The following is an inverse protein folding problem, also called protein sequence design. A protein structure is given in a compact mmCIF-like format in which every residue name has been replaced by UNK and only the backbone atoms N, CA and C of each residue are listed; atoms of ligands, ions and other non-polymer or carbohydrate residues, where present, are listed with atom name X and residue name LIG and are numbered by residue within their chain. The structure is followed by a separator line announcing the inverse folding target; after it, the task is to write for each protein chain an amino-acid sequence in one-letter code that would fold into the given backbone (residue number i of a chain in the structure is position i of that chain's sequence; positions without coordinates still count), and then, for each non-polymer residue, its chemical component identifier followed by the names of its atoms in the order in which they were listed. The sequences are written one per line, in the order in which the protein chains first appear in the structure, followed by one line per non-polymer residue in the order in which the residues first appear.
data_IF_009282807909
#
_entry.id   IF_009282807909
#
_cell.length_a   1.000
_cell.length_b   1.000
_cell.length_c   1.000
_cell.angle_alpha   90.00
_cell.angle_beta   90.00
_cell.angle_gamma   90.00
#
_symmetry.space_group_name_H-M   'P 1'
#
loop_
_entity.id
_entity.type
_entity.pdbx_description
1 polymer ?
#
# COMPACT_ATOMS: atom_id res chain seq x y z
N UNK A 1 -13.12 -16.30 -18.55
CA UNK A 1 -13.15 -17.86 -18.74
C UNK A 1 -12.77 -18.64 -17.72
N UNK A 2 -11.65 -18.74 -17.87
CA UNK A 2 -11.18 -19.88 -16.29
C UNK A 2 -11.90 -20.11 -15.59
N UNK A 3 -12.20 -19.34 -14.31
CA UNK A 3 -12.71 -19.37 -13.75
C UNK A 3 -14.14 -19.88 -13.50
N UNK A 4 -15.05 -19.76 -14.52
CA UNK A 4 -16.48 -20.10 -14.80
C UNK A 4 -16.08 -21.35 -15.47
N UNK A 5 -15.10 -21.57 -15.96
CA UNK A 5 -14.93 -23.26 -16.65
C UNK A 5 -14.86 -24.39 -15.52
N UNK A 6 -13.70 -23.86 -14.64
CA UNK A 6 -13.70 -24.95 -13.31
C UNK A 6 -14.91 -24.77 -12.37
N UNK A 7 -15.77 -23.57 -12.36
CA UNK A 7 -17.07 -23.96 -11.83
C UNK A 7 -17.89 -25.06 -12.71
N UNK A 8 -17.90 -25.08 -13.91
CA UNK A 8 -18.75 -26.46 -14.48
C UNK A 8 -17.75 -27.55 -14.75
N UNK A 9 -16.60 -27.50 -14.21
CA UNK A 9 -16.44 -28.78 -14.44
C UNK A 9 -16.05 -30.10 -13.27
N UNK A 10 -16.13 -29.44 -11.92
CA UNK A 10 -15.94 -30.35 -10.41
C UNK A 10 -17.24 -30.64 -10.26
N UNK A 11 -17.53 -31.94 -10.05
CA UNK A 11 -18.52 -32.27 -9.76
C UNK A 11 -18.90 -32.17 -8.12
N UNK A 12 -18.22 -31.91 -7.46
CA UNK A 12 -18.33 -31.49 -5.65
C UNK A 12 -17.38 -30.24 -5.10
N UNK A 13 -18.09 -29.78 -4.04
CA UNK A 13 -18.12 -28.62 -3.36
C UNK A 13 -16.58 -27.88 -3.26
N UNK A 14 -15.72 -28.41 -4.18
CA UNK A 14 -14.47 -27.89 -4.28
C UNK A 14 -14.46 -26.69 -4.97
N UNK A 15 -14.98 -26.61 -6.00
CA UNK A 15 -15.18 -25.84 -6.87
C UNK A 15 -16.15 -24.74 -6.10
N UNK A 16 -17.12 -24.38 -5.72
CA UNK A 16 -17.80 -23.85 -4.53
C UNK A 16 -16.91 -23.24 -3.47
N UNK A 17 -15.85 -23.55 -3.33
CA UNK A 17 -15.09 -23.53 -1.83
C UNK A 17 -14.35 -22.45 -2.21
N UNK A 18 -13.37 -22.32 -3.69
CA UNK A 18 -12.58 -21.54 -3.93
C UNK A 18 -13.54 -20.47 -4.89
N UNK A 19 -14.73 -20.44 -5.25
CA UNK A 19 -15.11 -19.37 -5.36
C UNK A 19 -15.58 -18.67 -4.50
N UNK A 20 -16.04 -19.07 -3.29
CA UNK A 20 -16.29 -18.63 -2.35
C UNK A 20 -14.98 -17.57 -1.93
N UNK A 21 -13.66 -18.60 -1.52
CA UNK A 21 -12.44 -17.76 -0.89
C UNK A 21 -11.79 -16.68 -2.07
N UNK A 22 -12.14 -16.60 -3.03
CA UNK A 22 -11.81 -15.87 -4.12
C UNK A 22 -12.74 -14.73 -3.65
N UNK A 23 -13.82 -14.77 -4.07
CA UNK A 23 -15.00 -13.56 -3.19
C UNK A 23 -14.65 -13.27 -1.99
N UNK A 24 -14.18 -13.69 -1.21
CA UNK A 24 -14.20 -13.11 0.17
C UNK A 24 -12.63 -12.31 0.52
N UNK A 25 -11.85 -12.87 -0.42
CA UNK A 25 -10.41 -11.92 -0.84
C UNK A 25 -11.00 -10.70 -1.68
N UNK A 26 -11.47 -10.45 -2.94
CA UNK A 26 -12.14 -9.59 -3.50
C UNK A 26 -12.84 -8.44 -2.29
N UNK A 27 -13.73 -9.12 -1.62
CA UNK A 27 -14.67 -8.42 -0.45
C UNK A 27 -13.46 -7.40 0.18
N UNK A 28 -12.70 -8.16 0.88
CA UNK A 28 -11.83 -7.75 1.80
C UNK A 28 -11.32 -6.63 1.40
N UNK A 29 -10.40 -7.14 0.06
CA UNK A 29 -9.61 -5.79 -1.17
C UNK A 29 -10.97 -4.77 -1.06
N UNK A 30 -11.47 -4.52 -1.36
CA UNK A 30 -12.14 -3.80 -1.70
C UNK A 30 -12.93 -2.95 -0.82
N UNK A 31 -13.42 -3.31 0.76
CA UNK A 31 -13.72 -2.70 1.60
C UNK A 31 -12.44 -1.84 2.17
N UNK A 32 -10.87 -2.50 2.50
CA UNK A 32 -9.82 -1.58 2.61
C UNK A 32 -9.75 -0.61 1.78
N UNK A 33 -9.66 -0.82 0.68
CA UNK A 33 -9.45 0.06 -0.61
C UNK A 33 -11.29 1.29 -0.19
N UNK A 34 -11.81 0.86 -0.10
CA UNK A 34 -13.10 2.42 -0.01
C UNK A 34 -12.17 3.13 1.60
N UNK A 35 -11.86 2.19 2.72
CA UNK A 35 -11.57 2.91 3.52
C UNK A 35 -10.16 3.37 3.54
N UNK A 36 -9.54 3.49 3.04
CA UNK A 36 -8.00 3.71 2.30
C UNK A 36 -8.30 5.19 2.11
N UNK A 37 -9.26 4.95 0.55
CA UNK A 37 -9.99 6.09 -0.15
C UNK A 37 -10.79 7.30 0.85
N UNK A 38 -11.50 6.66 1.66
CA UNK A 38 -12.37 7.90 2.93
C UNK A 38 -11.66 8.44 3.93
N UNK A 39 -10.17 8.07 4.08
CA UNK A 39 -9.21 8.58 4.84
C UNK A 39 -8.47 9.13 4.29
N UNK A 40 -8.06 8.79 2.98
CA UNK A 40 -7.02 9.78 2.13
C UNK A 40 -7.89 10.95 2.02
N UNK A 41 -9.13 11.08 1.36
CA UNK A 41 -10.01 11.74 1.61
C UNK A 41 -10.43 13.02 2.24
N UNK A 42 -10.42 12.58 3.76
CA UNK A 42 -10.77 13.50 4.87
C UNK A 42 -9.57 14.20 5.39
N UNK A 43 -8.22 13.38 4.98
CA UNK A 43 -7.25 14.09 5.49
C UNK A 43 -6.92 15.18 4.36
N UNK A 44 -7.37 15.05 3.10
CA UNK A 44 -6.97 16.29 1.72
C UNK A 44 -8.02 17.34 2.13
N UNK A 45 -8.96 16.95 2.73
CA UNK A 45 -9.97 18.30 3.14
C UNK A 45 -9.67 18.70 4.16
N UNK A 46 -9.54 18.29 4.90
CA UNK A 46 -8.85 18.51 6.39
C UNK A 46 -7.04 19.61 6.23
N UNK A 47 -6.60 18.80 5.27
CA UNK A 47 -5.66 19.80 4.58
C UNK A 47 -5.54 21.15 4.09
N UNK A 48 -6.65 20.87 3.10
CA UNK A 48 -7.05 22.34 2.42
C UNK A 48 -7.47 23.44 3.21
N UNK A 49 -8.36 22.84 4.09
CA UNK A 49 -8.55 23.91 5.21
C UNK A 49 -7.50 24.32 6.53
N UNK A 50 -6.61 23.24 6.86
CA UNK A 50 -5.68 24.30 7.35
C UNK A 50 -4.67 24.94 6.74
N UNK A 51 -4.63 26.08 7.74
CA UNK A 51 -4.02 27.25 7.76
C UNK A 51 -2.94 27.37 9.07
N UNK A 52 -1.77 27.04 8.30
CA UNK A 52 -0.33 27.52 9.18
C UNK A 52 -0.50 29.39 10.02
N UNK A 53 -0.18 29.13 11.01
CA UNK A 53 0.03 30.27 11.58
C UNK A 53 -1.15 30.88 12.54
N UNK A 54 -2.52 30.73 11.66
CA UNK A 54 -3.89 32.05 12.33
C UNK A 54 -4.13 31.03 13.64
N UNK A 55 -4.13 30.12 14.23
CA UNK A 55 -4.53 29.74 15.72
C UNK A 55 -3.37 28.94 16.84
N UNK A 56 -3.08 29.76 17.80
CA UNK A 56 -2.01 29.03 18.40
C UNK A 56 -2.83 27.49 19.25
N UNK A 57 -2.38 26.58 19.04
CA UNK A 57 -2.74 25.25 19.74
C UNK A 57 -3.14 24.34 18.68
N UNK A 58 -2.81 24.36 17.34
CA UNK A 58 -3.34 23.56 15.81
C UNK A 58 -2.32 22.55 16.22
N UNK A 59 -1.58 22.30 16.54
CA UNK A 59 -0.47 21.50 16.64
C UNK A 59 -1.17 20.25 16.74
N UNK A 60 -2.08 19.67 16.78
CA UNK A 60 -2.86 18.42 17.06
C UNK A 60 -3.71 18.16 16.07
N UNK A 61 -4.08 19.20 15.37
CA UNK A 61 -5.04 19.16 14.17
C UNK A 61 -3.78 18.66 12.72
N UNK A 62 -2.88 19.71 12.90
CA UNK A 62 -1.82 18.74 11.79
C UNK A 62 -1.05 17.47 11.47
N UNK A 63 -1.06 17.16 13.01
CA UNK A 63 -0.13 15.57 13.36
C UNK A 63 -1.53 14.59 13.15
N UNK A 64 -2.96 14.90 13.41
CA UNK A 64 -3.82 14.28 12.88
C UNK A 64 -4.83 14.35 11.58
N UNK A 65 -4.08 14.99 10.57
CA UNK A 65 -4.09 15.40 9.46
C UNK A 65 -3.15 14.19 8.63
N UNK A 66 -1.77 14.55 8.81
CA UNK A 66 -0.81 13.81 9.11
C UNK A 66 -1.10 12.28 8.83
N UNK A 67 -1.62 12.18 10.20
CA UNK A 67 -1.93 10.71 10.92
C UNK A 67 -3.01 9.86 9.78
N UNK A 68 -4.31 10.88 9.70
CA UNK A 68 -4.94 10.74 8.11
C UNK A 68 -4.64 9.68 7.20
N UNK A 69 -3.44 10.74 6.61
CA UNK A 69 -3.11 10.62 4.98
C UNK A 69 -2.18 9.02 5.54
N UNK A 70 -1.30 9.27 6.39
CA UNK A 70 -0.46 7.97 6.48
C UNK A 70 -0.82 6.62 6.40
N UNK A 71 -2.31 6.76 7.45
CA UNK A 71 -2.80 5.65 7.32
C UNK A 71 -3.82 4.97 6.11
N UNK A 72 -4.42 6.21 5.50
CA UNK A 72 -5.02 5.60 4.15
C UNK A 72 -3.97 5.37 3.27
N UNK A 73 -2.49 6.23 3.28
CA UNK A 73 -1.39 5.28 1.83
C UNK A 73 -1.13 3.97 2.38
N UNK A 74 -1.14 3.80 3.91
CA UNK A 74 -0.39 2.70 4.44
C UNK A 74 -1.20 1.36 4.53
N UNK A 75 -2.83 1.45 4.07
CA UNK A 75 -3.61 0.66 4.42
C UNK A 75 -3.92 0.42 2.45
N UNK A 76 -3.43 1.34 1.66
CA UNK A 76 -3.55 1.21 0.01
C UNK A 76 -1.86 0.87 -0.02
N UNK A 77 -1.52 1.15 0.37
CA UNK A 77 0.16 0.44 -0.51
C UNK A 77 0.93 -1.07 0.68
N UNK A 78 -0.51 -1.75 1.52
CA UNK A 78 0.11 -3.05 2.24
C UNK A 78 1.47 -2.87 3.10
N UNK A 79 1.43 -1.43 3.81
CA UNK A 79 2.06 -1.47 4.36
C UNK A 79 1.90 -1.88 5.58
N UNK A 80 3.05 -2.36 6.83
CA UNK A 80 2.73 -3.13 7.80
C UNK A 80 2.23 -2.48 8.84
N UNK A 81 0.81 -2.39 9.83
CA UNK A 81 0.28 -3.64 9.95
C UNK A 81 -0.57 -4.02 9.06
N UNK A 82 -1.46 -3.56 7.91
CA UNK A 82 -2.30 -3.19 7.03
C UNK A 82 -1.88 -4.34 5.72
N UNK A 83 -1.15 -5.17 5.46
CA UNK A 83 -0.17 -5.93 4.57
C UNK A 83 -1.30 -6.99 4.10
N UNK A 84 -2.17 -7.50 5.57
CA UNK A 84 -2.69 -8.91 5.15
C UNK A 84 -3.56 -9.22 3.24
N UNK A 85 -3.57 -7.89 3.08
CA UNK A 85 -4.86 -7.98 2.21
C UNK A 85 -3.87 -8.46 0.55
N UNK A 86 -2.81 -8.11 0.50
CA UNK A 86 -1.93 -8.64 -0.47
C UNK A 86 -1.93 -9.73 -0.63
N UNK A 87 -1.13 -10.53 0.01
CA UNK A 87 -0.71 -11.90 0.39
C UNK A 87 -1.87 -12.83 -0.68
N UNK A 88 -3.09 -12.58 0.53
CA UNK A 88 -4.63 -13.23 0.09
C UNK A 88 -4.75 -12.75 -1.06
N UNK A 89 -4.92 -11.51 -1.78
CA UNK A 89 -5.43 -11.45 -3.16
C UNK A 89 -4.30 -11.93 -4.24
N UNK A 90 -3.27 -12.00 -4.37
CA UNK A 90 -2.19 -12.37 -5.31
C UNK A 90 -2.51 -13.95 -4.94
N UNK A 91 -2.43 -14.60 -3.81
CA UNK A 91 -2.94 -16.10 -3.76
C UNK A 91 -4.21 -16.89 -4.53
N UNK A 92 -5.02 -15.95 -4.20
CA UNK A 92 -6.61 -16.07 -4.88
C UNK A 92 -6.64 -16.05 -6.38
N UNK A 93 -6.28 -14.76 -7.04
CA UNK A 93 -6.43 -14.32 -7.78
C UNK A 93 -5.57 -14.61 -9.43
N UNK A 94 -6.52 -14.45 -10.25
CA UNK A 94 -5.29 -14.69 -11.32
C UNK A 94 -4.35 -13.66 -11.66
N UNK A 95 -3.31 -14.13 -11.67
CA UNK A 95 -1.88 -13.94 -12.14
C UNK A 95 -2.06 -12.04 -12.70
N UNK A 96 -2.38 -12.05 -13.80
CA UNK A 96 -2.92 -11.52 -14.67
C UNK A 96 -3.45 -9.85 -14.23
N UNK A 97 -4.52 -10.59 -13.44
CA UNK A 97 -5.44 -9.25 -12.60
C UNK A 97 -4.70 -9.08 -11.23
N UNK A 98 -4.16 -9.99 -10.82
CA UNK A 98 -2.85 -9.17 -9.68
C UNK A 98 -1.91 -8.52 -10.17
N UNK A 99 -1.40 -9.06 -11.10
CA UNK A 99 0.07 -7.82 -11.77
C UNK A 99 -0.81 -6.71 -12.07
N UNK A 100 -2.02 -6.55 -12.86
CA UNK A 100 -2.53 -5.11 -13.36
C UNK A 100 -2.71 -4.34 -12.40
N UNK A 101 -3.37 -5.12 -11.05
CA UNK A 101 -4.08 -4.49 -9.77
C UNK A 101 -2.78 -3.48 -9.05
N UNK A 102 -2.00 -4.19 -8.88
CA UNK A 102 -0.47 -4.06 -8.13
C UNK A 102 0.11 -3.18 -9.21
N UNK A 103 0.54 -2.94 -10.07
CA UNK A 103 1.75 -2.27 -11.11
C UNK A 103 0.74 -0.92 -11.12
N UNK A 104 -0.53 -0.91 -11.44
CA UNK A 104 -1.39 0.09 -11.66
C UNK A 104 -1.96 1.39 -10.38
N UNK A 105 -2.07 0.65 -9.09
CA UNK A 105 -2.84 0.95 -7.75
C UNK A 105 -1.71 1.41 -7.01
N UNK A 106 -0.45 0.10 -7.01
CA UNK A 106 0.71 1.00 -6.52
C UNK A 106 1.15 2.34 -6.83
N UNK A 107 1.56 1.93 -8.04
CA UNK A 107 2.20 3.15 -8.93
C UNK A 107 1.45 4.38 -8.71
N UNK A 108 0.07 4.63 -8.69
CA UNK A 108 -0.56 5.64 -9.27
C UNK A 108 -0.55 6.03 -7.63
N UNK A 109 -0.65 5.18 -6.73
CA UNK A 109 -0.65 5.67 -5.10
C UNK A 109 0.33 6.24 -4.72
N UNK A 110 1.61 5.70 -5.12
CA UNK A 110 2.90 6.20 -4.75
C UNK A 110 3.22 7.62 -5.47
N UNK A 111 2.67 7.82 -6.56
CA UNK A 111 2.78 9.32 -7.49
C UNK A 111 1.90 10.06 -6.34
N UNK A 112 0.64 10.13 -6.14
CA UNK A 112 -0.16 10.54 -5.22
C UNK A 112 0.08 11.24 -3.81
N UNK A 113 0.94 9.96 -3.32
CA UNK A 113 1.90 10.18 -1.95
C UNK A 113 2.91 11.51 -2.14
N UNK A 114 4.12 11.12 -3.38
CA UNK A 114 4.85 12.35 -3.50
C UNK A 114 4.20 13.74 -3.82
N UNK A 115 2.96 13.65 -4.77
CA UNK A 115 2.19 15.12 -4.82
C UNK A 115 2.04 15.54 -3.16
N UNK A 116 1.34 14.84 -2.63
CA UNK A 116 0.96 14.99 -1.21
C UNK A 116 2.12 15.81 -0.04
N UNK A 117 2.90 15.12 -0.56
CA UNK A 117 4.45 15.94 0.45
C UNK A 117 4.69 17.63 -0.09
N UNK A 118 4.60 17.33 -2.11
CA UNK A 118 5.08 18.66 -2.34
C UNK A 118 3.97 19.75 -1.97
N UNK A 119 2.70 19.39 -1.59
CA UNK A 119 1.26 20.13 -1.54
C UNK A 119 1.22 20.78 -0.49
N UNK A 120 1.70 19.62 0.42
CA UNK A 120 1.84 20.20 1.82
C UNK A 120 2.15 19.93 3.02
N UNK A 121 3.93 20.67 2.33
CA UNK A 121 5.06 20.19 2.91
C UNK A 121 5.07 21.15 4.28
N UNK A 122 4.01 22.07 4.82
CA UNK A 122 3.98 22.07 5.91
C UNK A 122 3.79 21.24 7.09
N UNK A 123 2.96 20.49 6.92
CA UNK A 123 2.66 19.51 7.40
C UNK A 123 3.59 18.19 8.21
N UNK A 124 4.73 18.39 6.98
CA UNK A 124 5.95 17.75 7.33
C UNK A 124 6.76 18.50 8.31
N UNK A 125 7.08 20.04 8.16
CA UNK A 125 8.01 20.64 9.03
C UNK A 125 7.56 20.75 10.23
N UNK A 126 5.85 21.27 10.58
CA UNK A 126 5.37 21.38 11.97
C UNK A 126 5.52 19.95 12.86
N UNK A 127 5.20 18.74 12.04
CA UNK A 127 5.53 17.37 12.79
C UNK A 127 6.94 17.10 12.59
N UNK A 128 8.04 16.81 13.17
CA UNK A 128 9.40 16.48 13.11
C UNK A 128 9.63 15.02 13.58
N UNK A 129 8.93 14.70 13.83
CA UNK A 129 8.18 13.17 14.23
C UNK A 129 7.74 12.38 12.97
N UNK A 130 6.97 12.99 12.60
CA UNK A 130 6.15 12.36 11.27
C UNK A 130 7.29 11.52 10.28
N UNK A 131 8.43 12.42 9.91
CA UNK A 131 9.49 11.80 8.70
C UNK A 131 10.09 10.25 9.80
N UNK A 132 10.31 10.28 10.86
CA UNK A 132 10.24 9.38 11.60
C UNK A 132 10.02 8.59 11.71
N UNK A 133 8.35 8.46 12.27
CA UNK A 133 7.91 7.58 12.33
C UNK A 133 7.05 6.75 11.45
N UNK A 134 7.50 7.54 10.19
CA UNK A 134 7.20 6.95 8.54
C UNK A 134 8.58 5.99 8.34
N UNK A 135 9.96 6.75 8.31
CA UNK A 135 10.94 5.58 8.58
C UNK A 135 10.86 4.53 9.37
N UNK A 136 10.55 4.39 10.45
CA UNK A 136 10.64 3.52 11.14
C UNK A 136 9.54 2.40 10.66
N UNK A 137 8.09 3.04 10.09
CA UNK A 137 7.10 1.80 9.53
C UNK A 137 7.74 1.33 8.24
N UNK A 138 8.69 2.02 7.42
CA UNK A 138 8.81 1.42 6.58
C UNK A 138 10.10 0.09 6.78
N UNK A 139 11.14 0.58 7.52
CA UNK A 139 11.75 -0.34 8.03
C UNK A 139 11.08 -1.60 8.51
N UNK A 140 10.33 -1.22 9.50
CA UNK A 140 9.64 -2.39 10.22
C UNK A 140 8.73 -3.00 8.83
N UNK A 141 8.38 -2.51 8.36
CA UNK A 141 7.70 -2.98 6.92
C UNK A 141 8.72 -3.93 5.83
N UNK A 142 9.78 -3.74 5.50
CA UNK A 142 10.69 -3.98 5.00
C UNK A 142 11.40 -5.68 5.86
N UNK A 143 11.73 -5.51 7.08
CA UNK A 143 12.08 -6.17 8.18
C UNK A 143 11.12 -7.72 8.19
N UNK A 144 9.87 -7.31 8.56
CA UNK A 144 8.65 -8.43 8.54
C UNK A 144 8.37 -8.67 6.82
N UNK A 145 7.98 -7.75 5.76
CA UNK A 145 7.79 -8.14 4.57
C UNK A 145 8.85 -9.62 3.91
N UNK A 146 10.41 -9.26 4.71
CA UNK A 146 11.53 -9.89 3.68
C UNK A 146 11.74 -11.16 4.42
N UNK A 147 11.21 -11.02 6.10
CA UNK A 147 11.19 -12.45 6.60
C UNK A 147 10.05 -13.14 6.17
N UNK A 148 9.09 -12.95 6.37
CA UNK A 148 7.77 -13.46 5.90
C UNK A 148 7.59 -14.15 4.79
N UNK A 149 8.88 -13.58 3.32
CA UNK A 149 8.92 -13.94 2.20
C UNK A 149 9.52 -15.23 2.45
N UNK A 150 10.08 -15.56 3.20
CA UNK A 150 11.36 -16.72 3.34
C UNK A 150 10.69 -17.85 3.78
N UNK A 151 9.44 -17.30 4.70
CA UNK A 151 8.80 -18.34 5.47
C UNK A 151 7.82 -18.80 4.38
N UNK A 152 7.43 -18.54 3.69
CA UNK A 152 6.66 -18.74 2.48
C UNK A 152 6.98 -20.06 2.21
N UNK A 153 5.73 -21.01 1.69
CA UNK A 153 6.30 -22.28 0.56
C UNK A 153 5.51 -22.15 -0.82
N UNK A 154 4.32 -21.21 -0.39
CA UNK A 154 3.92 -20.94 -2.12
C UNK A 154 4.30 -19.65 -2.20
N UNK A 155 5.27 -20.12 -3.42
CA UNK A 155 5.41 -19.11 -4.82
C UNK A 155 4.72 -17.97 -4.80
N UNK A 156 3.37 -17.71 -4.96
CA UNK A 156 2.57 -16.95 -5.07
C UNK A 156 2.48 -16.05 -3.76
N UNK A 157 2.47 -16.06 -2.73
CA UNK A 157 2.53 -15.88 -1.42
C UNK A 157 4.30 -14.96 -1.12
N UNK A 158 5.26 -15.82 -1.66
CA UNK A 158 6.72 -15.26 -1.77
C UNK A 158 6.37 -14.02 -2.44
N UNK A 159 5.84 -14.19 -3.33
CA UNK A 159 5.86 -12.84 -4.30
C UNK A 159 5.40 -11.21 -3.47
N UNK A 160 4.09 -11.64 -3.29
CA UNK A 160 3.60 -11.05 -2.39
C UNK A 160 4.11 -10.38 -1.24
N UNK A 161 5.10 -11.55 -0.43
CA UNK A 161 6.03 -10.63 0.78
C UNK A 161 6.88 -9.76 0.38
N UNK A 162 7.56 -9.86 -0.99
CA UNK A 162 8.59 -9.59 -1.43
C UNK A 162 7.93 -8.23 -2.16
N UNK A 163 6.74 -7.78 -2.84
CA UNK A 163 6.30 -6.84 -3.15
C UNK A 163 6.03 -5.80 -1.79
N UNK A 164 5.46 -6.30 -0.89
CA UNK A 164 5.55 -5.80 0.69
C UNK A 164 6.91 -4.97 1.29
N UNK A 165 8.34 -5.99 0.71
CA UNK A 165 9.48 -5.45 1.26
C UNK A 165 9.85 -4.50 0.53
N UNK A 166 10.33 -4.44 -0.77
CA UNK A 166 9.97 -3.41 -1.76
C UNK A 166 8.76 -2.30 -1.67
N UNK A 167 7.64 -2.41 -1.68
CA UNK A 167 6.94 -1.13 -1.20
C UNK A 167 8.01 0.07 0.26
N UNK A 168 7.76 -1.01 1.09
CA UNK A 168 8.70 -0.69 2.32
C UNK A 168 9.67 0.10 2.36
N UNK A 169 10.88 -0.16 0.93
CA UNK A 169 11.80 0.08 0.59
C UNK A 169 11.74 1.66 -0.33
N UNK A 170 10.57 1.38 -0.84
CA UNK A 170 10.32 2.93 -1.33
C UNK A 170 10.15 4.18 -0.15
N UNK A 171 9.22 3.41 1.01
CA UNK A 171 9.15 4.71 1.85
C UNK A 171 10.10 4.94 2.72
N UNK A 172 10.73 4.10 2.57
CA UNK A 172 12.25 4.24 3.51
C UNK A 172 12.97 5.76 3.14
N UNK A 173 13.16 5.45 1.20
CA UNK A 173 13.59 6.18 0.32
C UNK A 173 12.72 8.11 0.52
N UNK A 174 11.37 7.77 0.19
CA UNK A 174 10.51 8.57 0.86
C UNK A 174 10.49 9.54 1.92
N UNK A 175 10.77 8.38 2.94
CA UNK A 175 10.37 9.51 4.43
C UNK A 175 12.45 10.01 4.65
N UNK A 176 12.82 9.88 3.87
CA UNK A 176 14.71 10.36 3.90
C UNK A 176 14.24 12.34 4.02
N UNK A 177 13.83 12.37 3.32
CA UNK A 177 13.06 13.77 2.34
C UNK A 177 14.04 14.43 1.95
N UNK A 178 14.75 13.64 0.80
CA UNK A 178 15.99 13.92 0.56
C UNK A 178 15.91 13.91 -0.86
N UNK A 179 16.65 14.15 -2.16
CA UNK A 179 16.14 13.95 -3.38
C UNK A 179 16.94 13.32 -3.70
N UNK A 180 18.08 13.11 -3.06
CA UNK A 180 18.74 11.36 -3.05
C UNK A 180 17.66 10.23 -2.96
N UNK A 181 16.89 10.39 -1.80
CA UNK A 181 16.27 9.58 -1.25
C UNK A 181 14.38 9.49 -2.41
N UNK A 182 14.19 10.19 -2.86
CA UNK A 182 13.44 10.39 -3.47
C UNK A 182 13.48 10.17 -5.39
N UNK A 183 14.75 10.36 -5.26
CA UNK A 183 15.32 9.25 -7.08
C UNK A 183 14.90 8.29 -6.61
N UNK A 184 16.01 7.72 -5.52
CA UNK A 184 16.00 6.19 -5.73
C UNK A 184 14.30 5.66 -5.00
N UNK A 185 14.11 6.23 -4.22
CA UNK A 185 12.22 5.63 -4.46
C UNK A 185 11.28 5.65 -5.79
N UNK A 186 11.66 6.71 -6.65
CA UNK A 186 10.99 6.44 -7.82
C UNK A 186 11.58 5.32 -8.75
N UNK A 187 12.87 5.11 -8.92
CA UNK A 187 13.78 4.30 -9.38
C UNK A 187 13.06 2.68 -9.09
N UNK A 188 13.34 2.53 -7.86
CA UNK A 188 12.61 1.15 -7.28
C UNK A 188 11.48 1.32 -7.60
N UNK A 189 10.21 2.14 -7.35
CA UNK A 189 9.07 2.02 -7.52
C UNK A 189 8.57 1.45 -9.39
N UNK A 190 9.58 1.78 -10.44
CA UNK A 190 9.56 1.88 -11.78
C UNK A 190 9.85 0.00 -11.74
N UNK A 191 11.46 -0.10 -11.02
CA UNK A 191 11.53 -1.33 -11.10
C UNK A 191 10.99 -2.60 -10.49
N UNK A 192 10.12 -2.04 -9.54
CA UNK A 192 8.69 -3.16 -8.75
C UNK A 192 7.66 -3.49 -9.77
N UNK A 193 7.27 -2.39 -10.62
CA UNK A 193 6.03 -2.36 -11.67
C UNK A 193 6.79 -3.27 -13.06
N UNK A 194 8.26 -3.30 -13.44
CA UNK A 194 8.88 -4.32 -14.45
C UNK A 194 8.85 -5.69 -13.70
N UNK A 195 9.07 -5.73 -12.55
CA UNK A 195 8.82 -6.71 -12.17
C UNK A 195 7.98 -7.38 -11.33
N UNK A 196 6.95 -6.72 -11.26
CA UNK A 196 5.21 -7.19 -11.25
C UNK A 196 4.86 -7.71 -12.50
N UNK A 197 4.98 -7.34 -13.86
CA UNK A 197 4.92 -7.99 -14.73
C UNK A 197 5.56 -8.55 -15.82
N UNK A 198 6.65 -8.89 -15.19
CA UNK A 198 7.45 -10.02 -15.67
C UNK A 198 7.21 -11.58 -14.11
N UNK A 199 7.65 -11.34 -13.32
CA UNK A 199 7.11 -12.35 -12.30
C UNK A 199 5.92 -12.95 -12.13
N UNK A 200 4.42 -12.10 -12.81
CA UNK A 200 2.79 -12.57 -12.50
C UNK A 200 2.76 -12.60 -14.32
#
# INVERSE_FOLDING_TARGET
KAAVLAMVDLPTGAGMLVGTRTLASALKYLILMVIAGMLMYLGYVLADIYRPGELPGRIPLARFILALLTAGFALRLALIPFHAWLPDLVEDAAPMVSALIIAIINTTSLLVLVLSFQRFPVLLVENPLGPTLLRIGALVTCLIGGLAALQQENMRRTLAYLLIYNTGMVFYGLASISVTGLTGALFEAMNQVVLVVLLF
#
